data_IF_484368564221
#
_entry.id   IF_484368564221
#
_cell.length_a   1.000
_cell.length_b   1.000
_cell.length_c   1.000
_cell.angle_alpha   90.00
_cell.angle_beta   90.00
_cell.angle_gamma   90.00
#
_symmetry.space_group_name_H-M   'P 1'
#
loop_
_entity.id
_entity.type
_entity.pdbx_description
1 polymer ?
#
# COMPACT_ATOMS: atom_id res chain seq x y z
N UNK A 1 -51.23 -4.92 -52.68
CA UNK A 1 -51.72 -5.59 -51.17
C UNK A 1 -50.75 -6.03 -50.31
N UNK A 2 -49.95 -5.08 -49.74
CA UNK A 2 -48.70 -5.52 -48.78
C UNK A 2 -48.78 -6.84 -48.21
N UNK A 3 -48.33 -7.76 -47.78
CA UNK A 3 -48.19 -8.44 -46.41
C UNK A 3 -46.43 -8.39 -45.97
N UNK A 4 -46.44 -7.36 -44.85
CA UNK A 4 -45.35 -7.65 -44.18
C UNK A 4 -45.74 -8.43 -42.71
N UNK A 5 -44.63 -9.41 -42.21
CA UNK A 5 -44.93 -9.71 -41.16
C UNK A 5 -44.17 -9.00 -39.84
N UNK A 6 -45.11 -8.61 -39.12
CA UNK A 6 -45.18 -8.31 -37.51
C UNK A 6 -44.16 -8.64 -36.84
N UNK A 7 -42.72 -8.46 -36.39
CA UNK A 7 -41.84 -9.47 -35.43
C UNK A 7 -42.58 -8.20 -33.96
N UNK A 8 -43.12 -9.16 -33.28
CA UNK A 8 -43.50 -8.33 -31.81
C UNK A 8 -41.89 -9.03 -30.50
N UNK A 9 -41.48 -7.78 -29.82
CA UNK A 9 -40.21 -7.95 -29.17
C UNK A 9 -41.30 -8.38 -27.97
N UNK A 10 -39.92 -9.45 -27.49
CA UNK A 10 -40.47 -10.07 -26.11
C UNK A 10 -39.67 -9.42 -24.97
N UNK A 11 -40.45 -8.94 -24.00
CA UNK A 11 -39.50 -8.25 -22.81
C UNK A 11 -39.35 -9.42 -21.80
N UNK A 12 -38.06 -9.72 -21.92
CA UNK A 12 -37.78 -9.88 -20.05
C UNK A 12 -36.96 -8.81 -19.22
N UNK A 13 -37.34 -9.41 -18.11
CA UNK A 13 -37.23 -8.09 -17.41
C UNK A 13 -35.72 -8.43 -17.35
N UNK A 14 -34.75 -8.00 -17.30
CA UNK A 14 -33.57 -7.27 -16.78
C UNK A 14 -33.05 -7.15 -15.43
N UNK A 15 -32.77 -8.20 -14.94
CA UNK A 15 -32.07 -8.43 -13.30
C UNK A 15 -31.22 -6.65 -13.49
N UNK A 16 -31.68 -6.05 -12.64
CA UNK A 16 -30.36 -4.99 -12.69
C UNK A 16 -29.79 -5.60 -11.39
N UNK A 17 -27.96 -5.72 -11.04
CA UNK A 17 -27.85 -5.79 -10.03
C UNK A 17 -28.25 -4.88 -8.74
N UNK A 18 -28.44 -5.25 -7.83
CA UNK A 18 -28.87 -5.01 -6.42
C UNK A 18 -27.43 -4.46 -5.76
N UNK A 19 -26.91 -3.37 -6.23
CA UNK A 19 -25.23 -2.78 -5.41
C UNK A 19 -25.86 -2.76 -3.61
N UNK A 20 -25.56 -3.88 -3.33
CA UNK A 20 -25.17 -4.15 -1.87
C UNK A 20 -24.18 -3.43 -1.63
N UNK A 21 -23.62 -2.75 -0.47
CA UNK A 21 -22.25 -2.27 -0.53
C UNK A 21 -22.15 -3.93 0.24
N UNK A 22 -21.00 -4.19 -0.51
CA UNK A 22 -20.12 -5.37 0.25
C UNK A 22 -19.79 -5.02 1.50
N UNK A 23 -20.63 -5.91 2.82
CA UNK A 23 -19.87 -5.04 3.85
C UNK A 23 -18.70 -5.69 4.46
N UNK A 24 -17.59 -4.99 4.32
CA UNK A 24 -16.11 -4.63 4.88
C UNK A 24 -16.02 -5.24 6.01
N UNK A 25 -15.89 -7.09 6.80
CA UNK A 25 -16.27 -7.25 7.01
C UNK A 25 -14.57 -7.54 8.43
N UNK A 26 -14.10 -5.80 8.07
CA UNK A 26 -12.74 -5.48 8.95
C UNK A 26 -13.08 -5.16 10.07
N UNK A 27 -12.69 -5.93 11.30
CA UNK A 27 -12.99 -5.76 12.93
C UNK A 27 -14.58 -5.56 13.41
N UNK A 28 -15.27 -5.91 12.94
CA UNK A 28 -16.73 -5.78 13.22
C UNK A 28 -17.16 -4.00 13.36
N UNK A 29 -16.77 -3.25 12.71
CA UNK A 29 -17.11 -1.96 12.27
C UNK A 29 -17.59 -1.64 11.24
N UNK A 30 -18.75 -1.03 10.89
CA UNK A 30 -19.08 -0.08 10.04
C UNK A 30 -17.99 0.57 8.71
N UNK A 31 -18.15 0.13 7.73
CA UNK A 31 -17.12 1.01 6.65
C UNK A 31 -17.22 2.20 7.09
N UNK A 32 -17.96 3.11 7.48
CA UNK A 32 -17.46 4.13 7.79
C UNK A 32 -16.79 4.58 9.13
N UNK A 33 -16.95 3.64 10.09
CA UNK A 33 -16.39 3.58 11.37
C UNK A 33 -14.82 3.19 11.04
N UNK A 34 -14.83 2.37 9.80
CA UNK A 34 -13.35 1.89 9.48
C UNK A 34 -12.57 2.75 8.93
N UNK A 35 -13.23 3.91 8.23
CA UNK A 35 -12.30 5.19 7.94
C UNK A 35 -12.10 6.08 8.57
N UNK A 36 -13.18 6.44 9.56
CA UNK A 36 -12.67 7.27 10.89
C UNK A 36 -11.32 6.56 11.48
N UNK A 37 -11.50 5.47 11.45
CA UNK A 37 -10.05 4.82 12.22
C UNK A 37 -9.13 4.99 11.91
N UNK A 38 -8.87 4.85 10.23
CA UNK A 38 -7.51 5.07 9.18
C UNK A 38 -7.84 6.73 9.26
N UNK A 39 -8.14 7.50 9.20
CA UNK A 39 -8.31 9.04 8.72
C UNK A 39 -7.84 9.14 10.80
N UNK A 40 -7.71 8.77 12.04
CA UNK A 40 -7.25 8.78 12.98
C UNK A 40 -5.94 8.51 13.47
N UNK A 41 -5.39 7.55 12.38
CA UNK A 41 -4.58 6.68 11.92
C UNK A 41 -2.90 7.71 11.43
N UNK A 42 -3.77 8.38 10.22
CA UNK A 42 -3.03 9.11 9.44
C UNK A 42 -2.59 10.54 9.97
N UNK A 43 -3.90 10.90 10.94
CA UNK A 43 -3.62 12.35 11.61
C UNK A 43 -2.77 12.12 13.15
N UNK A 44 -2.67 10.61 13.43
CA UNK A 44 -1.83 10.53 14.56
C UNK A 44 -0.38 10.53 13.67
N UNK A 45 -0.35 10.13 12.62
CA UNK A 45 1.39 9.85 12.81
C UNK A 45 1.66 11.62 11.52
N UNK A 46 0.85 11.57 10.96
CA UNK A 46 1.05 12.79 9.86
C UNK A 46 1.17 14.38 10.79
N UNK A 47 -0.13 14.24 11.46
CA UNK A 47 -0.66 15.82 12.08
C UNK A 47 -1.85 16.20 10.96
N UNK A 48 -1.84 17.32 10.62
CA UNK A 48 -2.28 17.57 9.64
C UNK A 48 -2.35 17.37 8.01
N UNK A 49 -3.45 16.74 7.56
CA UNK A 49 -3.22 16.20 6.16
C UNK A 49 -4.07 17.00 5.31
N UNK A 50 -3.19 17.89 4.33
CA UNK A 50 -3.65 18.75 3.49
C UNK A 50 -3.88 18.14 2.03
N UNK A 51 -4.47 18.86 1.40
CA UNK A 51 -4.82 18.88 -0.11
C UNK A 51 -3.77 18.72 -0.73
N UNK A 52 -3.55 17.61 -1.50
CA UNK A 52 -2.22 17.39 -3.04
C UNK A 52 -0.88 17.08 -2.10
N UNK A 53 -1.37 16.52 -0.83
CA UNK A 53 0.27 15.97 -0.28
C UNK A 53 0.51 14.39 -0.76
N UNK A 54 1.55 14.02 -0.17
CA UNK A 54 2.00 12.65 0.18
C UNK A 54 1.04 12.19 1.16
N UNK A 55 0.67 12.77 2.22
CA UNK A 55 0.19 12.50 3.25
C UNK A 55 -1.66 12.51 2.78
N UNK A 56 -2.40 12.90 2.06
CA UNK A 56 -3.75 12.80 1.88
C UNK A 56 -3.36 11.65 0.51
N UNK A 57 -2.90 11.77 -0.40
CA UNK A 57 -2.67 10.57 -1.16
C UNK A 57 -2.36 9.32 -0.50
N UNK A 58 -1.58 9.40 0.78
CA UNK A 58 -1.00 8.08 1.31
C UNK A 58 -2.39 7.73 2.35
N UNK A 59 -3.26 8.53 2.88
CA UNK A 59 -4.73 8.28 3.12
C UNK A 59 -5.95 7.84 2.53
N UNK A 60 -6.00 8.50 0.54
CA UNK A 60 -7.03 8.25 0.29
C UNK A 60 -6.56 6.58 -0.57
N UNK A 61 -5.31 6.09 -0.69
CA UNK A 61 -4.90 4.91 -0.83
C UNK A 61 -5.39 3.80 0.55
N UNK A 62 -5.20 4.33 1.58
CA UNK A 62 -5.31 3.44 2.53
C UNK A 62 -6.77 3.08 2.88
N UNK A 63 -7.58 4.24 2.54
CA UNK A 63 -8.95 4.08 2.39
C UNK A 63 -10.03 3.52 1.24
N UNK A 64 -9.20 3.58 0.19
CA UNK A 64 -9.48 2.31 -1.19
C UNK A 64 -9.19 1.26 -0.98
N UNK A 65 -8.24 0.54 -0.41
CA UNK A 65 -8.25 -1.33 0.20
C UNK A 65 -9.42 -1.78 0.49
N UNK A 66 -9.84 -2.49 -0.34
CA UNK A 66 -11.19 -3.00 0.25
C UNK A 66 -11.18 -4.44 0.73
N UNK A 67 -9.58 -4.73 0.89
CA UNK A 67 -9.42 -6.17 1.07
C UNK A 67 -8.09 -6.30 2.33
N UNK A 68 -7.41 -5.11 2.76
CA UNK A 68 -6.64 -5.11 4.03
C UNK A 68 -6.90 -5.28 5.19
N UNK A 69 -7.48 -5.92 5.71
CA UNK A 69 -8.07 -5.38 7.47
C UNK A 69 -7.35 -6.02 8.36
N UNK A 70 -6.56 -4.86 8.70
CA UNK A 70 -5.69 -5.25 9.99
C UNK A 70 -6.56 -4.91 11.58
N UNK A 71 -6.91 -5.34 12.26
CA UNK A 71 -7.76 -5.40 13.60
C UNK A 71 -7.09 -5.13 14.49
N UNK A 72 -6.04 -5.28 15.25
CA UNK A 72 -4.75 -5.65 15.81
C UNK A 72 -4.24 -4.28 16.07
N UNK A 73 -5.10 -3.36 16.92
CA UNK A 73 -4.99 -1.97 16.98
C UNK A 73 -3.50 -1.52 17.96
N UNK A 74 -2.90 -2.63 18.50
CA UNK A 74 -1.81 -2.51 19.05
C UNK A 74 -0.27 -2.62 18.25
N UNK A 75 -1.08 -3.17 17.12
CA UNK A 75 0.63 -3.65 16.00
C UNK A 75 0.82 -2.75 15.70
N UNK A 76 2.12 -2.08 15.23
CA UNK A 76 2.35 -0.93 14.77
C UNK A 76 2.17 -1.34 13.47
N UNK A 77 1.55 -2.20 12.69
CA UNK A 77 1.27 -2.33 11.11
C UNK A 77 0.93 -1.26 10.61
N UNK A 78 -0.52 -0.97 11.38
CA UNK A 78 -1.45 -0.18 10.38
C UNK A 78 -0.48 1.19 10.47
N UNK A 79 0.05 1.55 11.24
CA UNK A 79 1.10 2.81 11.22
C UNK A 79 2.12 2.69 10.32
N UNK A 80 2.91 2.08 10.63
CA UNK A 80 3.88 1.86 9.19
C UNK A 80 3.15 1.48 7.86
N UNK A 81 2.80 0.54 7.46
CA UNK A 81 1.66 0.56 6.62
C UNK A 81 1.21 2.10 5.78
N UNK A 82 0.75 2.81 6.88
CA UNK A 82 0.58 4.07 6.32
C UNK A 82 1.94 4.92 6.19
N UNK A 83 2.66 5.11 6.98
CA UNK A 83 3.86 5.72 6.67
C UNK A 83 4.44 5.17 5.49
N UNK A 84 4.86 4.15 5.19
CA UNK A 84 5.52 3.60 3.99
C UNK A 84 4.28 4.00 2.59
N UNK A 85 3.29 4.16 2.40
CA UNK A 85 2.74 4.85 1.40
C UNK A 85 2.74 6.27 1.72
N UNK A 86 3.21 7.13 2.92
CA UNK A 86 3.36 8.17 2.92
C UNK A 86 4.70 8.61 2.23
N UNK A 87 5.44 7.43 2.25
CA UNK A 87 7.13 7.29 2.12
C UNK A 87 6.98 7.19 0.39
N UNK A 88 6.11 6.28 0.06
CA UNK A 88 6.39 6.27 -1.81
C UNK A 88 5.79 7.17 -2.52
N UNK A 89 4.61 7.90 -1.82
CA UNK A 89 3.96 9.24 -2.64
C UNK A 89 4.88 10.31 -2.43
N UNK A 90 5.70 10.22 -1.41
CA UNK A 90 6.95 11.30 -0.81
C UNK A 90 8.25 11.53 -1.81
N UNK A 91 8.42 10.67 -2.22
CA UNK A 91 9.69 9.86 -2.87
C UNK A 91 9.35 9.33 -4.61
N UNK A 92 8.17 9.57 -5.00
CA UNK A 92 7.96 9.65 -6.60
C UNK A 92 7.68 8.25 -6.83
N UNK A 93 6.66 7.75 -6.00
CA UNK A 93 6.89 6.11 -6.54
C UNK A 93 6.14 5.74 -7.74
N UNK A 94 5.12 6.60 -8.13
CA UNK A 94 4.15 6.36 -9.17
C UNK A 94 5.73 6.51 -10.57
N UNK A 95 6.93 6.69 -10.48
CA UNK A 95 8.05 7.01 -11.13
C UNK A 95 9.15 6.03 -10.82
N UNK A 96 9.33 5.45 -9.60
CA UNK A 96 10.40 4.22 -9.93
C UNK A 96 10.11 3.27 -11.06
N UNK A 97 11.32 3.27 -11.31
CA UNK A 97 11.58 2.03 -12.25
C UNK A 97 11.11 0.63 -11.95
N UNK A 98 10.93 0.59 -10.92
CA UNK A 98 10.42 -0.93 -10.65
C UNK A 98 9.43 -1.36 -8.67
N UNK A 99 8.90 -2.06 -9.47
CA UNK A 99 7.98 -2.31 -7.96
C UNK A 99 6.63 -1.21 -8.02
N UNK A 100 6.54 0.04 -8.51
CA UNK A 100 5.09 0.55 -8.32
C UNK A 100 4.38 0.31 -8.04
N UNK A 101 3.24 1.39 -7.85
CA UNK A 101 2.01 0.78 -7.71
C UNK A 101 1.27 0.34 -9.03
N UNK A 102 0.62 -0.73 -9.12
CA UNK A 102 0.23 -1.21 -10.68
C UNK A 102 -1.51 -0.72 -10.36
N UNK A 103 -2.14 -1.00 -11.52
CA UNK A 103 -3.77 -0.64 -11.42
C UNK A 103 -4.22 -1.72 -10.11
N UNK A 104 -4.98 -1.12 -8.94
CA UNK A 104 -5.30 -2.22 -8.00
C UNK A 104 -6.91 -2.56 -8.21
N UNK A 105 -7.37 -1.89 -9.66
CA UNK A 105 -8.98 -2.74 -9.73
C UNK A 105 -8.96 -3.67 -10.42
N UNK A 106 -7.56 -4.38 -10.96
CA UNK A 106 -7.25 -5.46 -11.67
C UNK A 106 -6.33 -6.47 -11.03
N UNK A 107 -6.76 -7.66 -10.82
CA UNK A 107 -5.99 -8.63 -10.28
C UNK A 107 -4.86 -9.04 -11.28
N UNK A 108 -5.35 -9.19 -12.22
CA UNK A 108 -4.22 -9.43 -13.45
C UNK A 108 -3.01 -8.08 -13.96
N UNK A 109 -3.47 -7.04 -13.29
CA UNK A 109 -2.55 -6.25 -13.34
C UNK A 109 -1.26 -6.18 -11.93
N UNK A 110 -2.25 -6.32 -10.97
CA UNK A 110 -1.68 -6.91 -9.85
C UNK A 110 -0.47 -7.93 -9.84
N UNK A 111 -1.24 -8.54 -10.37
CA UNK A 111 0.09 -10.53 -10.67
C UNK A 111 1.03 -9.79 -11.82
N UNK A 112 1.03 -9.48 -12.82
CA UNK A 112 1.90 -8.65 -13.45
C UNK A 112 2.74 -8.23 -12.99
N UNK A 113 2.51 -6.73 -11.86
CA UNK A 113 3.45 -6.08 -11.25
C UNK A 113 4.43 -7.28 -10.49
N UNK A 114 3.61 -7.36 -10.14
CA UNK A 114 4.28 -8.58 -8.56
C UNK A 114 5.42 -9.63 -9.00
N UNK A 115 4.76 -10.25 -10.35
CA UNK A 115 6.20 -11.11 -11.18
C UNK A 115 7.35 -10.13 -11.61
N UNK A 116 6.90 -8.82 -12.18
CA UNK A 116 7.70 -8.12 -12.77
C UNK A 116 8.88 -7.38 -11.72
N UNK A 117 8.57 -7.26 -10.84
CA UNK A 117 8.70 -6.44 -9.41
C UNK A 117 10.25 -7.18 -9.07
N UNK A 118 11.52 -6.89 -9.78
CA UNK A 118 12.57 -7.26 -9.77
C UNK A 118 14.06 -6.65 -8.69
N UNK A 119 13.75 -6.20 -7.67
CA UNK A 119 14.68 -5.52 -6.48
C UNK A 119 16.00 -6.29 -6.76
N UNK A 120 17.17 -5.64 -6.54
CA UNK A 120 18.45 -6.39 -6.00
C UNK A 120 18.18 -5.83 -4.62
N UNK A 121 18.43 -6.72 -3.47
CA UNK A 121 18.68 -6.35 -2.41
C UNK A 121 20.02 -6.72 -1.81
N UNK A 122 20.62 -6.30 -0.91
CA UNK A 122 22.03 -6.67 -0.30
C UNK A 122 22.42 -8.07 0.38
N UNK A 123 22.90 -8.68 0.32
CA UNK A 123 22.75 -10.20 1.09
C UNK A 123 23.77 -9.81 2.67
N UNK A 124 22.64 -9.62 3.11
CA UNK A 124 22.69 -9.63 4.82
C UNK A 124 23.19 -10.99 5.17
N UNK A 125 24.73 -11.25 6.58
CA UNK A 125 24.73 -11.78 6.55
C UNK A 125 23.73 -12.80 7.60
N UNK A 126 23.75 -14.15 7.82
CA UNK A 126 22.49 -14.59 8.19
C UNK A 126 22.53 -13.99 9.99
N UNK A 127 23.70 -13.62 10.82
CA UNK A 127 23.95 -13.57 11.96
C UNK A 127 23.06 -12.44 12.26
N UNK A 128 22.45 -11.12 11.36
CA UNK A 128 21.80 -10.16 11.46
C UNK A 128 20.64 -10.93 11.03
N UNK A 129 19.93 -11.75 10.03
CA UNK A 129 18.77 -12.22 9.59
C UNK A 129 17.42 -12.95 11.10
N UNK A 130 18.18 -13.28 11.94
CA UNK A 130 17.56 -14.12 13.36
C UNK A 130 16.55 -13.14 13.61
N UNK A 131 15.48 -13.70 13.67
CA UNK A 131 14.06 -13.66 13.66
C UNK A 131 13.62 -12.37 12.61
N UNK A 132 13.53 -12.54 11.61
CA UNK A 132 13.41 -11.74 10.39
C UNK A 132 12.58 -12.44 9.43
N UNK A 133 11.70 -12.17 8.75
CA UNK A 133 11.08 -12.64 7.72
C UNK A 133 11.99 -12.03 6.40
N UNK A 134 11.95 -13.24 4.83
CA UNK A 134 12.24 -12.72 4.32
C UNK A 134 12.17 -11.28 3.58
N UNK A 135 12.68 -11.08 2.54
CA UNK A 135 12.35 -9.54 1.90
C UNK A 135 11.17 -9.97 1.50
N UNK A 136 10.50 -9.09 0.99
CA UNK A 136 9.73 -9.07 0.14
C UNK A 136 9.78 -8.99 -1.19
N UNK A 137 9.00 -9.12 -2.21
CA UNK A 137 8.74 -8.91 -3.55
C UNK A 137 7.43 -8.62 -4.30
N UNK A 138 6.81 -8.30 -3.89
CA UNK A 138 5.58 -7.53 -4.24
C UNK A 138 5.48 -6.23 -4.92
N UNK A 139 4.72 -5.78 -5.88
CA UNK A 139 4.78 -4.19 -6.14
C UNK A 139 4.40 -3.83 -5.17
N UNK A 140 4.66 -2.32 -4.87
CA UNK A 140 4.52 -1.49 -3.85
C UNK A 140 2.63 -1.09 -3.72
N UNK A 141 1.86 -0.55 -2.60
CA UNK A 141 0.71 -0.47 -2.50
C UNK A 141 -0.26 -1.64 -2.73
N UNK A 142 0.35 -2.88 -3.15
CA UNK A 142 -0.89 -4.13 -3.64
C UNK A 142 -1.40 -4.39 -1.91
N UNK A 143 -2.72 -4.98 -2.02
CA UNK A 143 -3.76 -5.09 -1.55
C UNK A 143 -2.88 -6.20 -0.54
N UNK A 144 -1.98 -6.51 -0.36
CA UNK A 144 -1.10 -7.84 0.82
C UNK A 144 -0.54 -6.80 1.72
N UNK A 145 0.01 -7.93 3.19
CA UNK A 145 0.66 -7.46 3.46
C UNK A 145 2.23 -6.23 3.51
N UNK A 146 2.37 -5.26 4.28
CA UNK A 146 3.12 -4.07 3.90
C UNK A 146 4.53 -5.21 4.00
N UNK A 147 5.12 -6.04 5.02
CA UNK A 147 6.21 -6.72 4.93
C UNK A 147 6.04 -7.92 3.69
N UNK A 148 5.20 -7.83 2.80
CA UNK A 148 5.61 -8.43 1.49
C UNK A 148 5.68 -7.85 0.27
N UNK A 149 6.01 -6.39 0.88
CA UNK A 149 6.22 -5.35 -0.51
C UNK A 149 8.09 -5.42 -0.65
N UNK A 150 7.86 -5.71 -2.11
CA UNK A 150 9.93 -4.98 -2.24
C UNK A 150 10.53 -4.82 -1.61
N UNK A 151 11.27 -5.02 -0.99
CA UNK A 151 12.69 -4.10 0.15
C UNK A 151 12.20 -4.48 1.52
N UNK A 152 10.56 -4.85 1.47
CA UNK A 152 10.78 -4.42 3.32
C UNK A 152 10.84 -5.73 3.69
N UNK A 153 11.59 -5.61 5.05
CA UNK A 153 11.66 -6.91 5.75
C UNK A 153 11.06 -6.45 7.69
N UNK A 154 10.10 -7.46 8.02
CA UNK A 154 9.84 -7.41 9.21
C UNK A 154 10.30 -8.37 10.01
N UNK A 155 9.88 -7.90 11.21
CA UNK A 155 9.88 -8.89 12.10
C UNK A 155 9.17 -10.05 12.27
N UNK A 156 9.54 -11.24 12.66
CA UNK A 156 8.61 -12.39 12.31
C UNK A 156 7.71 -12.57 14.14
N UNK A 157 7.85 -11.69 15.27
CA UNK A 157 7.61 -11.73 16.55
C UNK A 157 6.54 -10.60 16.62
N UNK A 158 6.45 -9.50 15.23
CA UNK A 158 5.48 -8.41 15.55
C UNK A 158 5.10 -7.54 14.23
N UNK A 159 5.71 -8.56 12.90
CA UNK A 159 5.67 -7.83 11.82
C UNK A 159 5.77 -6.48 11.93
N UNK A 160 6.24 -5.34 12.46
CA UNK A 160 6.71 -4.38 12.24
C UNK A 160 8.47 -4.28 11.52
N UNK A 161 8.35 -3.41 10.95
CA UNK A 161 9.48 -3.00 9.76
C UNK A 161 10.30 -2.79 10.69
N UNK A 162 11.55 -4.03 9.86
CA UNK A 162 12.73 -3.75 10.29
C UNK A 162 14.04 -3.54 9.81
N UNK A 163 13.77 -2.95 8.14
CA UNK A 163 14.85 -3.35 6.95
C UNK A 163 13.87 -2.42 6.09
N UNK A 164 14.17 -1.34 5.15
CA UNK A 164 13.45 -0.77 3.67
C UNK A 164 15.07 -1.02 2.86
N UNK A 165 14.66 -1.41 1.94
CA UNK A 165 16.04 -1.84 0.91
C UNK A 165 15.31 -1.45 -0.57
N UNK A 166 15.87 -0.62 -1.16
CA UNK A 166 14.83 -0.08 -2.64
C UNK A 166 16.32 0.12 -2.65
N UNK A 167 17.33 -0.22 -3.15
CA UNK A 167 18.51 0.56 -3.64
C UNK A 167 18.56 0.68 -5.55
N UNK A 168 19.00 1.34 -6.23
CA UNK A 168 19.12 1.69 -7.60
C UNK A 168 17.64 1.94 -8.04
N UNK A 169 16.02 2.01 -7.86
CA UNK A 169 15.32 2.08 -8.34
C UNK A 169 14.60 3.31 -8.27
N UNK A 170 15.49 4.17 -9.05
CA UNK A 170 15.17 6.18 -9.11
C UNK A 170 14.41 6.78 -7.94
N UNK A 171 14.48 6.02 -7.01
CA UNK A 171 13.93 6.74 -5.21
C UNK A 171 14.29 8.28 -5.23
N UNK A 172 13.51 8.91 -5.66
CA UNK A 172 13.69 10.43 -5.18
C UNK A 172 12.83 11.42 -4.61
N UNK A 173 12.69 12.75 -4.69
CA UNK A 173 11.81 13.49 -3.70
C UNK A 173 12.30 13.59 -2.53
N UNK A 174 11.29 13.94 -1.32
CA UNK A 174 12.35 13.94 -0.21
C UNK A 174 12.14 12.92 1.30
N UNK A 175 12.69 12.76 2.03
CA UNK A 175 12.13 11.70 2.93
C UNK A 175 11.24 12.17 3.97
N UNK A 176 10.20 11.73 3.97
CA UNK A 176 8.84 12.09 5.64
C UNK A 176 9.06 11.29 6.07
N UNK A 177 9.04 13.11 7.03
CA UNK A 177 9.19 13.02 8.65
C UNK A 177 7.89 12.23 9.74
N UNK A 178 7.71 11.35 8.80
CA UNK A 178 6.79 10.17 9.13
C UNK A 178 7.59 8.62 9.26
N UNK A 179 8.89 8.64 8.95
CA UNK A 179 9.86 7.66 8.68
C UNK A 179 10.30 7.35 10.18
N UNK A 180 9.85 8.29 11.06
CA UNK A 180 10.46 8.08 12.60
C UNK A 180 9.54 7.65 13.51
N UNK A 181 7.85 6.86 12.85
CA UNK A 181 7.45 6.45 13.55
C UNK A 181 7.33 4.86 12.91
N UNK A 182 8.63 4.62 12.69
CA UNK A 182 9.32 3.16 11.89
C UNK A 182 10.06 2.56 13.32
N UNK A 183 9.48 2.48 14.57
CA UNK A 183 10.27 2.26 15.31
C UNK A 183 11.41 1.39 15.56
N UNK A 184 11.12 0.28 14.80
CA UNK A 184 11.96 -1.16 14.81
C UNK A 184 13.18 -0.91 13.67
N UNK A 185 13.24 0.15 12.84
CA UNK A 185 13.49 -0.14 11.39
C UNK A 185 15.17 0.17 11.88
N UNK A 186 16.03 -0.50 11.70
CA UNK A 186 17.52 -0.62 12.07
C UNK A 186 18.17 -0.35 10.50
N UNK A 187 17.31 -0.20 9.44
CA UNK A 187 18.36 -0.53 8.18
C UNK A 187 17.32 0.12 7.18
N UNK A 188 18.14 1.58 6.78
CA UNK A 188 17.41 2.14 5.51
C UNK A 188 18.37 2.55 4.54
N UNK A 189 18.02 1.62 3.30
CA UNK A 189 19.24 1.31 2.24
C UNK A 189 18.43 1.62 0.77
N UNK A 190 18.59 2.90 0.58
CA UNK A 190 18.23 3.82 -1.13
C UNK A 190 19.45 4.73 -1.48
N UNK A 191 20.23 3.60 -1.81
CA UNK A 191 21.69 4.43 -2.73
C UNK A 191 21.15 4.25 -3.84
N UNK A 192 22.16 4.99 -5.24
CA UNK A 192 21.35 5.08 -6.47
C UNK A 192 20.19 5.29 -6.53
N UNK A 193 19.46 6.45 -5.52
CA UNK A 193 18.59 7.08 -6.11
C UNK A 193 18.47 8.45 -6.34
N UNK A 194 17.93 9.39 -6.33
CA UNK A 194 17.52 10.92 -6.51
C UNK A 194 17.14 11.69 -5.22
N UNK A 195 17.16 11.34 -3.96
CA UNK A 195 16.81 11.52 -3.15
C UNK A 195 17.42 12.74 -2.53
N UNK A 196 16.90 13.75 -2.11
CA UNK A 196 17.08 15.13 -1.32
C UNK A 196 16.27 15.73 -0.40
N UNK A 197 17.30 16.60 0.06
CA UNK A 197 16.34 17.59 1.59
C UNK A 197 16.80 17.12 2.51
N UNK A 198 16.75 17.38 3.81
CA UNK A 198 16.80 16.95 5.29
C UNK A 198 16.75 15.60 5.08
N UNK A 199 17.53 14.82 5.92
CA UNK A 199 17.35 13.45 7.09
C UNK A 199 16.26 14.33 7.92
N UNK A 200 15.32 13.57 8.00
CA UNK A 200 14.20 13.10 8.99
C UNK A 200 14.70 13.31 10.72
N UNK A 201 14.06 14.53 11.37
CA UNK A 201 14.86 14.20 12.63
C UNK A 201 14.08 12.76 14.11
N UNK A 202 14.81 12.72 14.68
CA UNK A 202 14.43 11.69 15.04
C UNK A 202 13.41 11.78 16.21
#
# INVERSE_FOLDING_TARGET
VEDAPSASPSFFPSLVPTDQPTESKCCNLSPLGYDSFLTSIAISVSGLILPGTPQQRALDWLTAEINFCQCDINSCQIFERYTLAVFYFSTGGDSWEECSMPDLSSQAAIDTANIDCKITTTKVPPALDIGLLSNGTDAWLTPVDHCTWAGIVCRSSSLCVDRIEFEGNNVGGTLPEELKRLLEVRFLILERGDTSGPIPSE
#
